data_IF_256467894259
#
_entry.id   IF_256467894259
#
_cell.length_a   1.000
_cell.length_b   1.000
_cell.length_c   1.000
_cell.angle_alpha   90.00
_cell.angle_beta   90.00
_cell.angle_gamma   90.00
#
_symmetry.space_group_name_H-M   'P 1'
#
loop_
_entity.id
_entity.type
_entity.pdbx_description
1 polymer ?
#
# COMPACT_ATOMS: atom_id res chain seq x y z
N UNK A 1 -8.22 -36.94 -3.68
CA UNK A 1 -7.62 -35.86 -4.45
C UNK A 1 -7.62 -34.41 -3.96
N UNK A 2 -6.40 -33.72 -3.93
CA UNK A 2 -5.88 -32.79 -3.06
C UNK A 2 -5.62 -31.53 -4.68
N UNK A 3 -6.24 -30.81 -4.51
CA UNK A 3 -6.21 -30.25 -5.53
C UNK A 3 -5.28 -28.51 -4.49
N UNK A 4 -4.16 -28.81 -4.73
CA UNK A 4 -3.62 -27.30 -4.04
C UNK A 4 -3.36 -26.66 -5.56
N UNK A 5 -4.67 -25.25 -5.70
CA UNK A 5 -4.82 -24.25 -6.69
C UNK A 5 -3.49 -23.50 -5.68
N UNK A 6 -2.65 -23.64 -7.20
CA UNK A 6 -1.34 -22.52 -6.91
C UNK A 6 -2.04 -21.71 -7.48
N UNK A 7 -2.65 -20.58 -6.88
CA UNK A 7 -3.87 -19.43 -7.71
C UNK A 7 -2.93 -18.21 -7.40
N UNK A 8 -2.93 -17.25 -8.74
CA UNK A 8 -2.53 -16.57 -8.86
C UNK A 8 -1.70 -15.37 -7.74
N UNK A 9 -0.59 -15.01 -7.45
CA UNK A 9 0.19 -14.35 -6.45
C UNK A 9 0.07 -12.43 -6.31
N UNK A 10 -0.83 -11.66 -6.17
CA UNK A 10 -0.66 -10.42 -6.67
C UNK A 10 0.35 -9.90 -5.13
N UNK A 11 1.47 -8.99 -5.62
CA UNK A 11 2.19 -9.16 -4.87
C UNK A 11 2.07 -7.12 -3.98
N UNK A 12 2.18 -7.01 -2.61
CA UNK A 12 2.32 -5.39 -2.77
C UNK A 12 3.98 -5.21 -2.78
N UNK A 13 4.70 -4.09 -3.03
CA UNK A 13 5.95 -3.90 -3.15
C UNK A 13 5.74 -2.59 -1.93
N UNK A 14 7.12 -2.96 -1.10
CA UNK A 14 7.28 -1.83 -0.16
C UNK A 14 7.52 -0.20 -0.91
N UNK A 15 7.71 1.09 -0.90
CA UNK A 15 7.67 2.40 -0.88
C UNK A 15 9.32 1.62 -1.22
N UNK A 16 9.73 1.85 -0.02
CA UNK A 16 11.30 1.59 -0.67
C UNK A 16 11.97 0.43 -1.68
N UNK A 17 11.01 -0.28 -2.21
CA UNK A 17 11.48 -1.29 -3.44
C UNK A 17 11.94 -2.28 -3.14
N UNK A 18 12.42 -2.42 -1.81
CA UNK A 18 13.24 -3.77 -1.01
C UNK A 18 12.64 -4.72 -0.64
N UNK A 19 11.23 -4.66 -0.29
CA UNK A 19 10.32 -5.58 0.43
C UNK A 19 9.25 -5.99 -0.55
N UNK A 20 8.43 -7.01 -0.46
CA UNK A 20 7.27 -7.41 -1.04
C UNK A 20 6.60 -8.06 0.02
N UNK A 21 5.40 -7.84 -0.23
CA UNK A 21 4.05 -9.14 0.86
C UNK A 21 3.24 -9.16 -0.68
N UNK A 22 3.22 -10.92 -0.13
CA UNK A 22 1.91 -11.96 -1.00
C UNK A 22 0.74 -10.69 -0.45
N UNK A 23 -0.22 -10.32 -1.59
CA UNK A 23 -1.64 -9.85 -0.96
C UNK A 23 -2.39 -10.15 -0.08
N UNK A 24 -2.31 -11.48 -0.48
CA UNK A 24 -3.00 -12.70 0.55
C UNK A 24 -2.67 -13.24 2.13
N UNK A 25 -1.03 -13.22 1.98
CA UNK A 25 -0.85 -12.94 3.32
C UNK A 25 -1.24 -11.62 4.27
N UNK A 26 -1.39 -10.50 3.55
CA UNK A 26 -1.77 -9.56 4.39
C UNK A 26 -2.56 -9.69 5.21
N UNK A 27 -2.04 -9.46 6.90
CA UNK A 27 -3.44 -9.44 8.23
C UNK A 27 -3.98 -8.52 8.02
N UNK A 28 -2.86 -7.39 7.94
CA UNK A 28 -3.81 -5.95 8.61
C UNK A 28 -3.21 -4.65 7.69
N UNK A 29 -3.77 -3.59 7.55
CA UNK A 29 -3.06 -2.69 6.46
C UNK A 29 -3.05 -1.26 7.38
N UNK A 30 -2.03 -0.85 8.08
CA UNK A 30 -2.49 0.40 9.18
C UNK A 30 -2.42 1.81 8.55
N UNK A 31 -2.70 2.93 9.16
CA UNK A 31 -2.12 4.10 9.46
C UNK A 31 -0.99 4.19 10.27
N UNK A 32 0.24 4.82 10.18
CA UNK A 32 1.38 5.16 11.18
C UNK A 32 1.52 6.40 11.00
N UNK A 33 1.59 7.81 11.71
CA UNK A 33 1.34 8.99 11.85
C UNK A 33 2.95 9.18 12.26
N UNK A 34 3.78 9.85 11.15
CA UNK A 34 4.97 10.98 11.81
C UNK A 34 4.46 12.42 12.30
N UNK A 35 3.76 12.13 13.64
CA UNK A 35 3.65 13.27 14.06
C UNK A 35 3.90 13.66 15.21
N UNK A 36 5.09 14.16 15.48
CA UNK A 36 6.12 15.05 16.42
C UNK A 36 5.34 15.75 17.39
N UNK A 37 4.58 16.24 16.77
CA UNK A 37 4.10 17.39 17.64
C UNK A 37 2.55 17.84 18.49
N UNK A 38 1.92 16.67 18.12
CA UNK A 38 0.49 17.14 18.78
C UNK A 38 -0.25 15.49 19.81
N UNK A 39 -0.92 16.25 20.67
CA UNK A 39 -0.85 14.91 21.72
C UNK A 39 -2.66 14.22 21.34
N UNK A 40 -2.06 13.17 21.16
CA UNK A 40 -3.22 11.94 19.93
C UNK A 40 -4.43 12.28 21.18
N UNK A 41 -4.81 12.79 22.52
CA UNK A 41 -5.41 12.26 22.95
C UNK A 41 -6.66 13.39 22.81
N UNK A 42 -6.53 14.92 21.93
CA UNK A 42 -7.20 16.00 22.36
C UNK A 42 -8.08 16.05 21.06
N UNK A 43 -7.42 15.40 19.86
CA UNK A 43 -8.10 15.46 18.62
C UNK A 43 -9.45 14.22 18.24
N UNK A 44 -10.26 14.20 17.51
CA UNK A 44 -10.68 13.52 16.80
C UNK A 44 -9.94 12.48 15.67
N UNK A 45 -9.61 11.11 15.66
CA UNK A 45 -9.00 10.61 15.20
C UNK A 45 -8.87 10.88 13.13
N UNK A 46 -9.82 11.40 12.58
CA UNK A 46 -9.88 11.38 11.31
C UNK A 46 -9.53 12.91 11.30
N UNK A 47 -9.55 14.03 11.98
CA UNK A 47 -9.12 15.46 12.50
C UNK A 47 -7.56 15.31 12.50
N UNK A 48 -7.10 14.50 12.53
CA UNK A 48 -5.35 14.57 13.12
C UNK A 48 -4.77 13.89 12.18
N UNK A 49 -5.11 12.85 11.68
CA UNK A 49 -4.72 12.45 10.08
C UNK A 49 -5.13 14.03 9.20
N UNK A 50 -5.71 14.80 9.06
CA UNK A 50 -5.57 15.88 8.33
C UNK A 50 -4.72 17.03 8.40
N UNK A 51 -3.88 16.96 9.76
CA UNK A 51 -3.25 17.63 10.47
C UNK A 51 -1.53 17.20 10.24
N UNK A 52 -1.72 16.00 9.90
CA UNK A 52 -0.35 14.99 9.97
C UNK A 52 0.56 15.69 8.76
N UNK A 53 1.60 16.08 8.73
CA UNK A 53 2.50 16.32 7.57
C UNK A 53 2.65 15.30 6.83
N UNK A 54 3.21 13.91 7.29
CA UNK A 54 3.53 12.53 6.88
C UNK A 54 2.73 11.35 7.38
N UNK A 55 2.09 10.84 6.80
CA UNK A 55 1.57 9.56 7.43
C UNK A 55 2.30 8.44 6.15
N UNK A 56 2.38 6.86 6.96
CA UNK A 56 3.01 5.67 6.33
C UNK A 56 1.85 4.88 6.48
N UNK A 57 1.48 4.27 5.18
CA UNK A 57 0.81 2.81 4.93
C UNK A 57 1.10 1.75 5.49
N UNK A 58 0.76 0.94 6.42
CA UNK A 58 2.00 0.22 6.51
C UNK A 58 1.06 -1.26 6.90
N UNK A 59 1.93 -2.05 5.86
CA UNK A 59 1.20 -3.59 5.82
C UNK A 59 1.93 -4.48 6.69
N UNK A 60 1.11 -5.08 7.21
CA UNK A 60 1.48 -6.51 8.31
C UNK A 60 0.98 -7.85 7.94
N UNK A 61 1.85 -8.61 7.95
CA UNK A 61 2.14 -9.70 7.78
C UNK A 61 2.15 -10.66 9.42
N UNK A 62 1.44 -11.66 9.34
CA UNK A 62 2.09 -12.35 10.82
C UNK A 62 3.33 -12.52 11.22
N UNK A 63 3.43 -12.88 11.71
CA UNK A 63 4.78 -13.38 12.36
C UNK A 63 6.05 -12.27 11.94
N UNK A 64 6.00 -11.32 11.14
CA UNK A 64 6.94 -10.41 10.31
C UNK A 64 6.81 -8.78 10.98
N UNK A 65 7.79 -8.16 10.54
CA UNK A 65 8.08 -6.87 10.93
C UNK A 65 6.98 -6.12 10.06
N UNK A 66 6.14 -5.21 10.14
CA UNK A 66 4.93 -4.71 8.83
C UNK A 66 6.28 -3.67 8.05
N UNK A 67 5.76 -3.33 6.53
CA UNK A 67 6.72 -2.85 5.66
C UNK A 67 5.70 -1.70 5.16
N UNK A 68 6.18 -0.15 5.18
CA UNK A 68 5.60 0.57 4.41
C UNK A 68 5.11 0.23 3.07
N UNK A 69 4.26 1.18 2.24
CA UNK A 69 3.61 1.13 1.40
C UNK A 69 3.77 1.99 0.44
N UNK A 70 3.41 3.06 1.27
CA UNK A 70 3.33 4.51 0.48
C UNK A 70 3.58 5.81 2.34
N UNK A 71 4.33 6.20 2.05
CA UNK A 71 4.30 7.47 2.76
C UNK A 71 3.79 8.77 2.01
N UNK A 72 2.69 9.62 2.72
CA UNK A 72 1.73 9.96 2.46
C UNK A 72 1.26 11.30 3.23
N UNK A 73 0.98 12.65 2.67
CA UNK A 73 0.38 13.74 3.53
C UNK A 73 -0.94 13.49 4.10
N UNK A 74 -0.99 13.21 5.75
CA UNK A 74 -2.01 12.89 6.09
C UNK A 74 -3.39 12.87 5.76
N UNK A 75 -3.46 14.75 5.00
CA UNK A 75 -4.76 14.76 4.50
C UNK A 75 -5.33 13.96 3.20
N UNK A 76 -4.05 12.80 2.34
CA UNK A 76 -4.58 12.14 1.62
C UNK A 76 -4.97 10.62 2.05
N UNK A 77 -4.38 10.30 3.52
CA UNK A 77 -3.84 9.01 3.77
C UNK A 77 -5.24 8.26 3.96
N UNK A 78 -6.27 8.45 4.45
CA UNK A 78 -7.54 7.59 4.25
C UNK A 78 -8.29 7.26 2.97
N UNK A 79 -7.90 8.14 1.84
CA UNK A 79 -7.78 8.21 0.06
C UNK A 79 -7.10 7.09 0.00
N UNK A 80 -5.81 7.46 0.30
CA UNK A 80 -5.15 6.63 -0.15
C UNK A 80 -4.95 4.88 0.08
N UNK A 81 -5.13 4.57 1.57
CA UNK A 81 -5.76 3.37 2.01
C UNK A 81 -6.51 2.89 1.13
N UNK A 82 -7.87 3.76 1.12
CA UNK A 82 -8.89 3.22 0.31
C UNK A 82 -8.79 2.43 -1.38
N UNK A 83 -7.96 3.32 -1.83
CA UNK A 83 -7.78 3.02 -3.30
C UNK A 83 -6.32 1.77 -3.39
N UNK A 84 -5.70 1.64 -2.44
CA UNK A 84 -5.21 0.08 -2.00
C UNK A 84 -5.69 -0.95 -1.80
N UNK A 85 -6.62 -0.34 -1.21
CA UNK A 85 -7.58 -1.95 -0.76
C UNK A 85 -8.52 -2.05 -2.14
N UNK A 86 -8.75 -1.36 -2.75
CA UNK A 86 -9.86 -1.50 -3.95
C UNK A 86 -8.54 -2.03 -5.05
N UNK A 87 -7.71 -1.56 -4.99
CA UNK A 87 -6.17 -2.15 -6.18
C UNK A 87 -6.06 -3.53 -6.02
N UNK A 88 -5.50 -3.78 -4.86
CA UNK A 88 -5.60 -5.27 -4.34
C UNK A 88 -6.71 -6.04 -4.25
N UNK A 89 -7.67 -5.92 -4.12
CA UNK A 89 -9.11 -6.44 -4.62
C UNK A 89 -9.43 -6.66 -6.05
N UNK A 90 -9.13 -5.66 -6.82
CA UNK A 90 -9.05 -5.37 -8.19
C UNK A 90 -8.23 -6.44 -8.89
N UNK A 91 -6.99 -6.47 -8.35
CA UNK A 91 -6.00 -7.09 -8.99
C UNK A 91 -6.15 -8.56 -9.10
N UNK A 92 -6.51 -8.95 -7.63
CA UNK A 92 -6.99 -9.96 -7.28
C UNK A 92 -8.01 -11.11 -8.36
N UNK A 93 -9.44 -10.20 -8.45
CA UNK A 93 -10.42 -10.56 -9.16
C UNK A 93 -10.29 -10.54 -10.83
N UNK A 94 -8.97 -9.90 -11.40
CA UNK A 94 -8.83 -9.57 -12.80
C UNK A 94 -8.00 -10.71 -13.06
N UNK A 95 -6.85 -11.09 -12.27
CA UNK A 95 -5.99 -12.10 -12.34
C UNK A 95 -6.51 -12.86 -11.87
N UNK A 96 -7.51 -13.61 -11.56
CA UNK A 96 -7.89 -14.71 -10.51
C UNK A 96 -7.55 -16.30 -11.25
N UNK A 97 -7.73 -15.93 -12.77
CA UNK A 97 -7.93 -17.26 -13.69
C UNK A 97 -6.65 -17.42 -14.63
N UNK A 98 -6.25 -16.82 -14.44
CA UNK A 98 -5.03 -16.86 -15.86
C UNK A 98 -3.75 -17.10 -15.69
N UNK A 99 -3.23 -17.35 -14.53
CA UNK A 99 -1.55 -17.82 -14.00
C UNK A 99 -0.41 -16.67 -14.48
N UNK A 100 -0.14 -16.42 -13.55
CA UNK A 100 1.21 -15.37 -13.03
C UNK A 100 1.27 -14.83 -11.68
N UNK A 101 2.16 -13.67 -11.79
CA UNK A 101 2.28 -13.15 -10.70
C UNK A 101 1.82 -11.35 -11.27
N UNK A 102 0.77 -10.75 -10.37
CA UNK A 102 0.96 -8.72 -10.65
C UNK A 102 1.58 -8.64 -9.25
N UNK A 103 2.27 -7.32 -9.45
CA UNK A 103 3.16 -6.47 -8.53
C UNK A 103 2.30 -5.10 -8.43
N UNK A 104 1.51 -4.91 -7.21
CA UNK A 104 0.95 -3.60 -6.61
C UNK A 104 1.41 -2.66 -6.38
N UNK A 105 2.44 -1.34 -6.57
CA UNK A 105 3.19 -0.20 -6.21
C UNK A 105 2.66 0.87 -6.15
N UNK A 106 3.33 1.54 -4.97
CA UNK A 106 2.54 3.34 -5.36
C UNK A 106 3.55 3.76 -6.26
N UNK A 107 3.13 4.86 -7.47
CA UNK A 107 4.56 5.72 -8.08
C UNK A 107 5.17 6.49 -7.14
N UNK A 108 6.15 6.41 -7.15
CA UNK A 108 6.80 7.82 -6.32
C UNK A 108 6.39 8.80 -7.00
N UNK A 109 5.94 9.63 -5.87
CA UNK A 109 5.60 11.06 -5.86
C UNK A 109 6.28 12.06 -5.15
N UNK A 110 7.10 13.16 -5.58
CA UNK A 110 6.77 14.25 -5.02
C UNK A 110 5.59 14.55 -4.65
N UNK A 111 5.43 14.05 -3.72
CA UNK A 111 3.20 14.39 -3.50
C UNK A 111 3.11 16.26 -3.94
N UNK A 112 2.10 16.09 -5.12
CA UNK A 112 1.83 17.18 -5.46
C UNK A 112 0.70 17.88 -4.76
N UNK A 113 0.44 19.40 -5.10
CA UNK A 113 -0.49 20.26 -4.78
C UNK A 113 -1.88 19.65 -4.29
N UNK A 114 -2.06 18.30 -5.45
CA UNK A 114 -3.10 17.63 -5.50
C UNK A 114 -3.11 16.52 -5.31
N UNK A 115 -4.08 16.02 -4.95
CA UNK A 115 -3.91 13.97 -5.15
C UNK A 115 -3.67 13.44 -6.75
N UNK A 116 -3.00 12.52 -6.57
CA UNK A 116 -2.46 12.11 -7.61
C UNK A 116 -3.09 10.49 -8.41
N UNK A 117 -3.41 10.79 -9.61
CA UNK A 117 -3.86 9.96 -10.08
C UNK A 117 -3.26 9.08 -11.64
N UNK A 118 -2.90 7.77 -11.56
CA UNK A 118 -3.69 6.86 -10.90
C UNK A 118 -2.06 7.06 -9.55
N UNK A 119 -2.82 6.77 -8.32
CA UNK A 119 -1.46 6.45 -7.45
C UNK A 119 -0.92 5.09 -7.19
N UNK A 120 -2.02 4.32 -7.24
CA UNK A 120 -1.43 2.84 -7.53
C UNK A 120 -1.18 2.26 -8.88
N UNK A 121 -0.23 1.73 -8.98
CA UNK A 121 -0.26 0.94 -10.56
C UNK A 121 0.23 -0.66 -10.12
N UNK A 122 -0.61 -1.36 -11.19
CA UNK A 122 -0.41 -2.87 -10.93
C UNK A 122 0.36 -2.76 -12.42
N UNK A 123 1.37 -4.21 -12.29
CA UNK A 123 2.28 -4.21 -13.47
C UNK A 123 2.42 -6.19 -13.10
N UNK A 124 2.77 -6.64 -14.57
CA UNK A 124 3.41 -8.10 -14.65
C UNK A 124 4.17 -8.22 -14.70
N UNK A 125 5.19 -7.08 -14.29
CA UNK A 125 7.00 -7.60 -14.31
C UNK A 125 7.13 -6.94 -13.04
N UNK A 126 7.93 -7.29 -12.08
CA UNK A 126 8.50 -6.93 -10.86
C UNK A 126 9.36 -5.54 -10.98
N UNK A 127 8.87 -4.34 -10.49
CA UNK A 127 9.09 -3.05 -10.66
C UNK A 127 10.29 -3.16 -9.69
N UNK A 128 11.13 -2.46 -10.58
CA UNK A 128 13.00 -2.53 -10.18
C UNK A 128 12.56 -1.44 -9.36
N UNK A 129 13.64 -0.99 -8.15
CA UNK A 129 13.90 0.07 -6.80
C UNK A 129 13.64 1.37 -7.98
N UNK A 130 14.74 1.34 -8.92
CA UNK A 130 14.77 2.21 -9.89
C UNK A 130 13.26 2.83 -10.81
N UNK A 131 12.31 1.88 -10.61
CA UNK A 131 10.86 2.49 -11.66
C UNK A 131 10.35 3.02 -10.14
N UNK A 132 10.24 2.64 -9.09
CA UNK A 132 9.48 2.98 -7.94
C UNK A 132 10.38 4.38 -7.49
N UNK A 133 11.26 4.62 -7.94
CA UNK A 133 12.04 5.91 -7.62
C UNK A 133 11.65 7.31 -8.69
N UNK A 134 11.33 6.80 -9.56
CA UNK A 134 11.25 7.67 -10.54
C UNK A 134 10.19 8.52 -10.95
#
# INVERSE_FOLDING_TARGET
MSLTLAGMTAWLVAENGFRMVRADAITSVTLDVENERDDRTKYHPTKWLDRANWVRLMAGVLGEAPMCALTCPGRYAAESLKRLLDTLAEARRKHGDVGGNVYVHAMYQDWPSRFPDPLWKVTSDIPEPEWIRR
#
